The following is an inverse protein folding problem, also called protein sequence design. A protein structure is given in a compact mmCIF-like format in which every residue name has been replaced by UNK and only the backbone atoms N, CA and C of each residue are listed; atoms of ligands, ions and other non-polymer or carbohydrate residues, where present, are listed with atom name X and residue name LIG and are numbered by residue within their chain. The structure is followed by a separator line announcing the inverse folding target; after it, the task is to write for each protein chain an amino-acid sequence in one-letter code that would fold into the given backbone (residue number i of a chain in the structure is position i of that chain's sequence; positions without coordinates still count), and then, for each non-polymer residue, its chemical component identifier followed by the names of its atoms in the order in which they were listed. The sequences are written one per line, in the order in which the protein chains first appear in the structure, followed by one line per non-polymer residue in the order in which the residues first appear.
data_IF_534429407469
#
_entry.id   IF_534429407469
#
_cell.length_a   1.000
_cell.length_b   1.000
_cell.length_c   1.000
_cell.angle_alpha   90.00
_cell.angle_beta   90.00
_cell.angle_gamma   90.00
#
_symmetry.space_group_name_H-M   'P 1'
#
loop_
_entity.id
_entity.type
_entity.pdbx_description
1 polymer ?
#
# COMPACT_ATOMS: atom_id res chain seq x y z
N UNK A 1 8.40 -6.53 -21.71
CA UNK A 1 8.76 -6.13 -20.76
C UNK A 1 8.23 -4.58 -20.37
N UNK A 2 8.04 -4.72 -18.94
CA UNK A 2 6.58 -3.71 -18.74
C UNK A 2 8.16 -2.45 -18.70
N UNK A 3 7.73 -1.39 -19.18
CA UNK A 3 8.39 0.02 -18.60
C UNK A 3 8.85 0.17 -17.25
N UNK A 4 9.91 1.36 -16.63
CA UNK A 4 10.06 1.18 -15.34
C UNK A 4 9.32 2.24 -15.00
N UNK A 5 8.91 2.83 -15.96
CA UNK A 5 7.57 3.88 -15.63
C UNK A 5 6.34 3.37 -15.01
N UNK A 6 6.08 2.63 -16.12
CA UNK A 6 4.65 2.12 -16.03
C UNK A 6 4.65 1.32 -14.71
N UNK A 7 5.78 0.25 -14.22
CA UNK A 7 5.72 -0.31 -12.98
C UNK A 7 5.69 0.48 -11.76
N UNK A 8 6.20 2.19 -11.83
CA UNK A 8 6.59 3.08 -11.04
C UNK A 8 4.29 3.78 -10.69
N UNK A 9 4.05 3.79 -11.92
CA UNK A 9 3.24 4.47 -12.00
C UNK A 9 2.19 3.59 -11.23
N UNK A 10 1.89 2.11 -11.83
CA UNK A 10 1.55 1.34 -11.69
C UNK A 10 1.45 0.85 -9.82
N UNK A 11 2.74 0.80 -9.09
CA UNK A 11 3.00 0.49 -8.30
C UNK A 11 2.01 1.81 -6.98
N UNK A 12 2.94 2.98 -7.42
CA UNK A 12 2.25 4.16 -6.99
C UNK A 12 0.29 3.95 -6.68
N UNK A 13 -0.10 3.75 -7.99
CA UNK A 13 -1.84 3.55 -7.91
C UNK A 13 -2.52 2.39 -6.80
N UNK A 14 -2.08 1.39 -6.91
CA UNK A 14 -1.21 0.32 -5.91
C UNK A 14 -1.58 0.60 -4.81
N UNK A 15 -0.35 1.40 -3.95
CA UNK A 15 -0.15 1.71 -2.78
C UNK A 15 -1.08 2.54 -2.26
N UNK A 16 -1.33 3.60 -3.23
CA UNK A 16 -2.89 3.96 -2.72
C UNK A 16 -3.90 3.90 -2.20
N UNK A 17 -4.43 2.63 -3.29
CA UNK A 17 -6.05 1.50 -3.17
C UNK A 17 -5.37 0.90 -1.86
N UNK A 18 -4.65 0.32 -1.71
CA UNK A 18 -3.80 -0.42 -0.60
C UNK A 18 -4.17 0.27 0.90
N UNK A 19 -3.75 1.40 1.12
CA UNK A 19 -3.30 2.14 1.91
C UNK A 19 -4.84 2.54 2.57
N UNK A 20 -6.20 3.00 1.45
CA UNK A 20 -7.40 3.28 1.75
C UNK A 20 -8.08 1.94 2.58
N UNK A 21 -8.06 0.91 1.70
CA UNK A 21 -8.30 -0.30 2.06
C UNK A 21 -7.51 -0.55 3.87
N UNK A 22 -6.18 -0.90 3.74
CA UNK A 22 -5.66 -0.71 5.05
C UNK A 22 -6.16 0.44 6.62
N UNK A 23 -6.32 1.70 6.00
CA UNK A 23 -6.51 2.24 6.80
C UNK A 23 -7.76 2.31 7.18
N UNK A 24 -9.41 1.19 6.40
CA UNK A 24 -10.49 1.36 6.84
C UNK A 24 -10.68 -0.64 7.50
N UNK A 25 -9.73 -1.07 7.33
CA UNK A 25 -9.58 -2.51 8.16
C UNK A 25 -9.02 -1.68 9.61
N UNK A 26 -7.67 -0.94 9.31
CA UNK A 26 -7.49 -0.57 11.07
C UNK A 26 -8.94 0.25 11.75
N UNK A 27 -9.58 1.25 11.40
CA UNK A 27 -11.11 1.78 11.88
C UNK A 27 -11.81 1.26 12.55
N UNK A 28 -11.79 -0.12 11.72
CA UNK A 28 -12.75 -1.12 12.11
C UNK A 28 -12.25 -2.32 13.24
N UNK A 29 -10.85 -1.76 14.13
CA UNK A 29 -10.51 -2.76 14.92
C UNK A 29 -10.56 -2.24 16.16
N UNK A 30 -11.11 -3.45 17.06
CA UNK A 30 -11.93 -2.75 18.39
C UNK A 30 -10.87 -3.87 19.60
N UNK A 31 -10.01 -4.47 18.67
CA UNK A 31 -8.64 -5.39 19.74
C UNK A 31 -7.49 -4.76 19.88
N UNK A 32 -6.58 -4.43 18.78
CA UNK A 32 -5.58 -3.23 18.56
C UNK A 32 -5.73 -1.85 18.37
N UNK A 33 -4.17 -1.43 18.49
CA UNK A 33 -4.38 -0.16 17.70
C UNK A 33 -4.71 -0.21 16.44
N UNK A 34 -5.45 0.93 16.15
CA UNK A 34 -5.87 1.20 14.25
C UNK A 34 -4.52 1.67 13.50
N UNK A 35 -3.94 1.44 13.91
CA UNK A 35 -2.53 2.19 13.21
C UNK A 35 -1.77 0.34 12.92
N UNK A 36 -1.42 0.15 13.80
CA UNK A 36 -0.83 -1.26 14.12
C UNK A 36 -1.88 -2.57 13.08
N UNK A 37 -2.89 -2.60 12.85
CA UNK A 37 -3.61 -2.71 12.47
C UNK A 37 -3.87 -2.99 11.09
N UNK A 38 -3.92 -1.80 10.62
CA UNK A 38 -3.30 -1.09 9.35
C UNK A 38 -2.52 -1.70 8.47
N UNK A 39 -1.09 -1.45 9.35
CA UNK A 39 0.81 -1.38 9.03
C UNK A 39 0.54 -3.21 8.83
N UNK A 40 -0.20 -3.79 9.67
CA UNK A 40 -0.27 -5.26 9.26
C UNK A 40 -1.02 -6.09 8.57
N UNK A 41 -2.26 -4.81 7.79
CA UNK A 41 -2.90 -5.19 6.89
C UNK A 41 -1.75 -5.02 5.31
N UNK A 42 -1.48 -4.19 5.53
CA UNK A 42 -0.49 -3.12 4.41
C UNK A 42 0.55 -4.38 3.86
N UNK A 43 1.43 -4.77 5.07
CA UNK A 43 2.29 -5.43 4.60
C UNK A 43 1.94 -6.95 4.05
N UNK A 44 1.04 -7.24 4.82
CA UNK A 44 0.25 -8.87 4.41
C UNK A 44 -0.13 -9.01 2.76
N UNK A 45 -0.61 -8.11 2.47
CA UNK A 45 -1.11 -7.95 1.22
C UNK A 45 -0.09 -7.11 0.25
N UNK A 46 1.15 -6.62 0.28
CA UNK A 46 2.05 -6.53 -0.50
C UNK A 46 2.56 -7.70 -0.59
N UNK A 47 3.12 -8.43 0.32
CA UNK A 47 3.40 -9.65 -0.08
C UNK A 47 2.97 -10.55 -0.71
N UNK A 48 1.69 -10.86 -0.29
CA UNK A 48 0.97 -11.31 -1.32
C UNK A 48 0.83 -11.42 -2.39
N UNK A 49 1.00 -9.85 -2.97
CA UNK A 49 0.51 -9.21 -4.38
C UNK A 49 2.14 -9.73 -4.88
N UNK A 50 3.24 -9.20 -4.23
CA UNK A 50 4.85 -9.82 -4.72
C UNK A 50 5.29 -11.06 -5.09
N UNK A 51 4.55 -11.74 -4.13
CA UNK A 51 4.72 -13.51 -4.04
C UNK A 51 3.68 -13.73 -5.36
N UNK A 52 2.52 -13.35 -5.40
CA UNK A 52 1.93 -13.57 -6.45
C UNK A 52 1.89 -13.51 -8.02
N UNK A 53 3.17 -11.99 -8.15
CA UNK A 53 3.66 -11.71 -9.18
C UNK A 53 4.57 -12.58 -9.74
N UNK A 54 5.42 -12.62 -8.74
CA UNK A 54 7.01 -13.71 -9.19
C UNK A 54 6.60 -14.78 -9.29
N UNK A 55 4.85 -15.68 -8.53
CA UNK A 55 4.89 -16.60 -8.90
C UNK A 55 4.14 -16.61 -10.64
N UNK A 56 3.85 -15.73 -11.15
CA UNK A 56 2.79 -15.69 -12.06
C UNK A 56 4.25 -15.04 -13.50
N UNK A 57 5.69 -15.21 -13.08
CA UNK A 57 6.58 -15.46 -13.90
C UNK A 57 6.77 -13.63 -14.18
N UNK A 58 6.83 -12.56 -13.10
CA UNK A 58 7.66 -11.14 -13.53
C UNK A 58 8.88 -11.11 -12.71
N UNK A 59 9.46 -10.96 -13.39
CA UNK A 59 11.30 -10.58 -12.78
C UNK A 59 11.09 -9.76 -11.42
N UNK A 60 11.74 -11.01 -10.61
CA UNK A 60 11.66 -10.42 -9.27
C UNK A 60 12.30 -8.88 -9.38
N UNK A 61 13.08 -8.38 -9.60
CA UNK A 61 13.66 -7.03 -10.36
C UNK A 61 13.08 -5.93 -10.55
N UNK A 62 11.66 -5.89 -11.59
CA UNK A 62 10.29 -5.60 -11.64
C UNK A 62 9.49 -5.54 -10.48
N UNK A 63 9.08 -6.54 -9.73
CA UNK A 63 8.58 -6.38 -8.76
C UNK A 63 8.56 -5.70 -7.62
N UNK A 64 10.80 -5.77 -7.05
CA UNK A 64 10.40 -4.86 -6.23
C UNK A 64 11.04 -3.17 -7.04
N UNK A 65 11.04 -2.98 -8.03
CA UNK A 65 10.68 -1.69 -8.79
C UNK A 65 8.92 -1.43 -8.04
N UNK A 66 8.48 -2.21 -8.37
CA UNK A 66 6.68 -1.97 -7.91
C UNK A 66 6.49 -1.88 -6.87
N UNK A 67 7.17 -2.59 -5.79
CA UNK A 67 6.69 -2.55 -4.31
C UNK A 67 7.59 -1.63 -3.84
N UNK A 68 8.63 -1.18 -4.11
CA UNK A 68 9.23 0.43 -3.50
C UNK A 68 7.97 1.69 -3.77
N UNK A 69 7.27 1.40 -5.19
CA UNK A 69 6.52 2.49 -5.36
C UNK A 69 4.87 2.24 -5.16
N UNK A 70 4.64 0.86 -4.79
CA UNK A 70 3.20 0.75 -3.20
C UNK A 70 3.61 1.17 -2.39
N UNK A 71 5.20 0.70 -1.44
CA UNK A 71 5.12 1.81 -0.42
C UNK A 71 5.09 3.57 -0.31
N UNK A 72 6.02 3.91 -1.63
CA UNK A 72 5.51 5.30 -1.98
C UNK A 72 4.18 5.65 -1.81
N UNK A 73 3.48 5.47 -2.98
CA UNK A 73 1.52 5.38 -2.86
C UNK A 73 1.07 5.36 -1.71
N UNK A 74 1.23 4.31 -1.05
CA UNK A 74 0.44 4.37 0.27
C UNK A 74 1.31 5.25 1.41
N UNK A 75 2.08 5.44 1.37
CA UNK A 75 2.53 6.53 2.39
C UNK A 75 1.91 7.91 2.24
N UNK A 76 1.84 8.65 0.70
CA UNK A 76 1.47 9.87 0.44
C UNK A 76 -0.09 10.10 1.31
N UNK A 77 -0.95 8.27 0.96
CA UNK A 77 -2.24 8.07 0.80
C UNK A 77 -2.35 8.66 2.45
N UNK A 78 -1.84 7.41 3.20
CA UNK A 78 -2.07 7.27 4.74
C UNK A 78 -1.74 8.96 5.41
N UNK A 79 -0.47 9.69 4.75
CA UNK A 79 -0.67 11.14 5.13
C UNK A 79 -1.54 12.08 4.60
N UNK A 80 -2.51 11.48 3.33
CA UNK A 80 -3.67 12.62 3.18
C UNK A 80 -4.65 12.29 4.14
N UNK A 81 -4.93 10.87 4.21
CA UNK A 81 -6.02 10.60 4.65
C UNK A 81 -5.65 11.14 6.53
N UNK A 82 -4.31 11.20 7.59
CA UNK A 82 -3.94 11.73 8.42
C UNK A 82 -4.21 13.54 8.58
N UNK A 83 -4.10 13.94 7.37
CA UNK A 83 -4.09 15.42 7.36
C UNK A 83 -5.67 15.39 7.28
N UNK A 84 -6.87 14.98 6.68
CA UNK A 84 -8.44 15.08 6.73
C UNK A 84 -8.83 15.12 7.78
N UNK A 85 -7.87 13.88 8.39
CA UNK A 85 -8.88 13.74 10.29
C UNK A 85 -8.42 15.29 10.90
N UNK A 86 -7.07 15.63 11.00
CA UNK A 86 -6.33 16.55 11.86
C UNK A 86 -7.76 17.73 10.93
N UNK A 87 -7.55 18.26 10.39
CA UNK A 87 -8.63 19.22 9.40
C UNK A 87 -9.83 19.32 9.89
N UNK A 88 -10.47 18.15 9.80
CA UNK A 88 -12.05 17.98 10.44
C UNK A 88 -12.00 17.95 12.12
N UNK A 89 -11.05 18.03 12.79
CA UNK A 89 -11.00 18.37 13.93
C UNK A 89 -10.72 20.07 14.55
N UNK A 90 -11.01 20.52 13.51
CA UNK A 90 -9.92 22.17 13.76
C UNK A 90 -12.20 23.18 13.51
#
# INVERSE_FOLDING_TARGET
MATREMLIDEGMAAGRELADTAAAVGLRSTTHDPVVVAEMELDRRLSAAAAGLIAGGIPAADVEIWRGAVMIGAGVRLREIAMMASGAND
#
